data_IF_411454294523
#
_entry.id   IF_411454294523
#
_cell.length_a   1.000
_cell.length_b   1.000
_cell.length_c   1.000
_cell.angle_alpha   90.00
_cell.angle_beta   90.00
_cell.angle_gamma   90.00
#
_symmetry.space_group_name_H-M   'P 1'
#
loop_
_entity.id
_entity.type
_entity.pdbx_description
1 polymer ?
#
# COMPACT_ATOMS: atom_id res chain seq x y z
N UNK A 1 15.24 -4.52 20.04
CA UNK A 1 15.28 -4.28 18.56
C UNK A 1 13.29 -4.34 17.98
N UNK A 2 13.13 -3.83 17.28
CA UNK A 2 11.57 -3.77 17.02
C UNK A 2 11.29 -3.75 15.79
N UNK A 3 11.63 -4.84 15.31
CA UNK A 3 10.80 -4.95 13.97
C UNK A 3 9.35 -4.85 13.69
N UNK A 4 9.40 -4.36 12.24
CA UNK A 4 8.04 -4.11 11.97
C UNK A 4 7.53 -4.76 10.45
N UNK A 5 6.68 -4.86 10.28
CA UNK A 5 5.86 -5.25 8.63
C UNK A 5 5.76 -4.33 7.85
N UNK A 6 5.49 -4.55 6.71
CA UNK A 6 5.38 -4.20 5.37
C UNK A 6 3.67 -4.37 5.32
N UNK A 7 3.60 -5.12 5.44
CA UNK A 7 2.08 -5.26 5.75
C UNK A 7 1.43 -5.41 7.30
N UNK A 8 0.65 -4.70 7.75
CA UNK A 8 0.09 -4.77 8.45
C UNK A 8 -1.47 -5.32 9.26
N UNK A 9 -1.52 -6.28 9.62
CA UNK A 9 -3.10 -6.71 9.68
C UNK A 9 -3.46 -6.65 11.26
N UNK A 10 -4.23 -5.63 11.78
CA UNK A 10 -4.63 -5.30 12.95
C UNK A 10 -6.17 -6.23 13.35
N UNK A 11 -6.66 -7.04 12.56
CA UNK A 11 -7.76 -7.46 12.57
C UNK A 11 -7.96 -7.84 14.12
N UNK A 12 -6.84 -8.99 14.34
CA UNK A 12 -6.99 -9.60 15.52
C UNK A 12 -6.98 -8.24 16.95
N UNK A 13 -6.40 -6.63 16.76
CA UNK A 13 -6.48 -6.19 18.02
C UNK A 13 -8.14 -5.60 17.91
N UNK A 14 -8.99 -5.33 16.85
CA UNK A 14 -10.12 -4.85 16.91
C UNK A 14 -11.12 -5.69 17.79
N UNK A 15 -12.27 -4.73 18.24
CA UNK A 15 -13.14 -4.86 18.50
C UNK A 15 -14.40 -6.11 17.95
N UNK A 16 -15.24 -7.14 18.65
CA UNK A 16 -15.71 -8.19 18.06
C UNK A 16 -17.10 -7.27 16.86
N UNK A 17 -17.44 -6.17 17.41
CA UNK A 17 -18.27 -4.93 16.26
C UNK A 17 -17.46 -4.87 15.17
N UNK A 18 -16.26 -4.48 15.49
CA UNK A 18 -15.50 -4.26 13.84
C UNK A 18 -14.86 -5.01 13.54
N UNK A 19 -14.93 -6.18 13.71
CA UNK A 19 -14.17 -7.46 13.38
C UNK A 19 -15.51 -8.12 11.87
N UNK A 20 -16.50 -8.20 12.49
CA UNK A 20 -17.77 -8.36 11.92
C UNK A 20 -18.03 -7.38 10.87
N UNK A 21 -17.79 -5.99 10.62
CA UNK A 21 -17.90 -5.01 9.81
C UNK A 21 -16.52 -5.26 8.86
N UNK A 22 -14.64 -5.52 9.37
CA UNK A 22 -14.11 -5.98 8.30
C UNK A 22 -14.31 -7.11 7.64
N UNK A 23 -14.90 -8.54 7.88
CA UNK A 23 -15.23 -9.77 7.54
C UNK A 23 -15.21 -9.99 5.82
N UNK A 24 -16.27 -9.21 5.55
CA UNK A 24 -16.57 -9.51 4.47
C UNK A 24 -15.69 -8.17 3.56
N UNK A 25 -15.37 -7.17 3.46
CA UNK A 25 -14.22 -6.28 2.66
C UNK A 25 -12.77 -7.39 2.40
N UNK A 26 -12.67 -8.06 4.01
CA UNK A 26 -10.98 -8.98 4.06
C UNK A 26 -11.51 -10.08 2.79
N UNK A 27 -12.45 -11.07 3.08
CA UNK A 27 -13.06 -12.22 2.12
C UNK A 27 -12.74 -11.10 0.73
N UNK A 28 -13.22 -10.39 0.53
CA UNK A 28 -13.31 -9.81 -1.00
C UNK A 28 -11.96 -9.12 -1.68
N UNK A 29 -10.76 -8.92 -0.63
CA UNK A 29 -9.84 -8.46 -0.82
C UNK A 29 -8.40 -9.51 -0.70
N UNK A 30 -8.68 -11.34 -0.40
CA UNK A 30 -8.73 -12.33 -0.33
C UNK A 30 -8.76 -12.77 -1.72
N UNK A 31 -9.67 -12.76 -1.96
CA UNK A 31 -10.33 -13.12 -3.12
C UNK A 31 -9.76 -12.28 -4.84
N UNK A 32 -9.48 -10.82 -4.75
CA UNK A 32 -8.94 -10.57 -5.59
C UNK A 32 -7.22 -10.62 -5.29
N UNK A 33 -6.40 -10.88 -5.15
CA UNK A 33 -5.37 -11.40 -4.28
C UNK A 33 -5.39 -12.72 -4.84
N UNK A 34 -5.65 -14.05 -4.56
CA UNK A 34 -5.94 -14.86 -5.16
C UNK A 34 -6.46 -15.23 -6.85
N UNK A 35 -6.97 -14.48 -7.66
CA UNK A 35 -7.19 -13.67 -9.14
C UNK A 35 -5.74 -13.58 -9.26
N UNK A 36 -5.13 -12.35 -9.01
CA UNK A 36 -3.83 -11.90 -9.37
C UNK A 36 -2.69 -12.73 -9.09
N UNK A 37 -2.70 -13.59 -8.24
CA UNK A 37 -1.69 -14.58 -8.07
C UNK A 37 -2.10 -16.04 -8.76
N UNK A 38 -3.05 -15.75 -10.04
CA UNK A 38 -3.16 -16.96 -10.60
C UNK A 38 -4.36 -18.29 -10.25
N UNK A 39 -4.69 -18.39 -8.82
CA UNK A 39 -5.45 -19.21 -7.98
C UNK A 39 -6.80 -19.41 -8.93
N UNK A 40 -7.17 -19.98 -10.02
CA UNK A 40 -8.29 -20.16 -10.01
C UNK A 40 -8.78 -21.59 -9.57
N UNK A 41 -9.96 -21.08 -8.36
CA UNK A 41 -10.68 -21.27 -7.99
C UNK A 41 -11.56 -22.54 -8.85
N UNK A 42 -11.43 -24.18 -8.73
CA UNK A 42 -12.19 -24.51 -9.51
C UNK A 42 -13.65 -24.92 -9.42
N UNK A 43 -14.58 -24.19 -9.65
CA UNK A 43 -15.52 -24.48 -9.42
C UNK A 43 -16.54 -24.70 -10.63
N UNK A 44 -16.73 -26.07 -10.98
CA UNK A 44 -17.60 -26.59 -11.83
C UNK A 44 -18.67 -26.41 -12.09
N UNK A 45 -19.13 -25.49 -13.33
CA UNK A 45 -20.41 -25.94 -13.79
C UNK A 45 -20.26 -25.11 -14.89
N UNK A 46 -19.91 -25.95 -16.08
CA UNK A 46 -21.14 -25.76 -17.64
C UNK A 46 -20.79 -24.61 -18.22
N UNK A 47 -20.13 -24.93 -19.26
CA UNK A 47 -19.71 -24.98 -21.06
C UNK A 47 -21.00 -24.25 -21.87
N UNK A 48 -20.80 -23.48 -22.81
CA UNK A 48 -20.09 -22.50 -23.41
C UNK A 48 -20.86 -21.77 -24.50
N UNK A 49 -19.65 -20.65 -25.01
CA UNK A 49 -20.19 -20.18 -26.39
C UNK A 49 -19.85 -18.40 -26.66
N UNK A 50 -18.85 -18.23 -27.07
CA UNK A 50 -18.36 -17.67 -28.39
C UNK A 50 -19.10 -16.05 -29.11
N UNK A 51 -18.36 -15.76 -29.60
CA UNK A 51 -18.18 -14.40 -30.54
C UNK A 51 -16.86 -13.54 -30.57
N UNK A 52 -16.27 -13.35 -31.99
CA UNK A 52 -15.74 -12.90 -32.28
C UNK A 52 -15.24 -11.25 -32.46
N UNK A 53 -14.01 -10.87 -31.61
CA UNK A 53 -13.27 -9.43 -32.73
C UNK A 53 -14.15 -8.07 -33.05
N UNK A 54 -13.40 -6.79 -32.73
CA UNK A 54 -12.81 -6.26 -33.40
C UNK A 54 -12.34 -4.77 -32.63
N UNK A 55 -11.01 -4.58 -33.10
CA UNK A 55 -10.20 -3.51 -32.88
C UNK A 55 -11.10 -1.90 -33.30
N UNK A 56 -10.59 -0.85 -32.94
CA UNK A 56 -10.37 0.39 -33.75
C UNK A 56 -9.63 1.66 -32.74
N UNK A 57 -8.53 1.85 -33.16
CA UNK A 57 -7.58 2.86 -33.05
C UNK A 57 -8.28 4.45 -33.09
N UNK A 58 -7.85 5.52 -32.38
CA UNK A 58 -8.00 7.00 -32.80
C UNK A 58 -7.75 7.95 -31.91
N UNK A 59 -6.85 8.44 -32.28
CA UNK A 59 -5.93 9.45 -31.07
C UNK A 59 -7.32 10.79 -30.64
N UNK A 60 -6.68 11.55 -29.84
CA UNK A 60 -7.26 12.81 -29.02
C UNK A 60 -6.84 13.88 -28.61
N UNK A 61 -5.61 14.36 -28.60
CA UNK A 61 -5.10 14.68 -27.51
C UNK A 61 -5.58 16.06 -27.37
N UNK A 62 -6.10 16.70 -25.84
CA UNK A 62 -6.29 18.14 -25.47
C UNK A 62 -5.88 18.54 -24.09
N UNK A 63 -5.37 19.59 -24.06
CA UNK A 63 -4.55 20.10 -22.54
C UNK A 63 -5.91 20.99 -22.05
N UNK A 64 -5.73 20.51 -20.79
CA UNK A 64 -7.08 21.08 -19.93
C UNK A 64 -6.50 21.57 -18.58
N UNK A 65 -6.29 22.96 -18.14
CA UNK A 65 -5.66 23.11 -16.99
C UNK A 65 -6.72 22.40 -15.60
N UNK A 66 -5.88 21.96 -14.24
CA UNK A 66 -6.92 21.74 -13.17
C UNK A 66 -7.69 22.59 -12.23
N UNK A 67 -8.74 22.73 -13.14
CA UNK A 67 -9.64 23.31 -12.10
C UNK A 67 -10.24 22.89 -11.34
N UNK A 68 -9.73 23.08 -10.20
CA UNK A 68 -10.39 22.80 -8.42
C UNK A 68 -11.44 23.57 -8.34
N UNK A 69 -12.42 22.00 -8.25
CA UNK A 69 -13.96 21.98 -8.00
C UNK A 69 -14.28 21.60 -6.21
N UNK A 70 -15.10 21.73 -5.55
CA UNK A 70 -15.14 21.15 -4.34
C UNK A 70 -15.12 19.55 -4.57
N UNK A 71 -14.76 19.40 -3.50
CA UNK A 71 -14.74 17.86 -3.28
C UNK A 71 -16.20 17.85 -1.91
N UNK A 72 -17.14 17.34 -2.61
CA UNK A 72 -18.65 17.30 -2.56
C UNK A 72 -18.41 15.62 -2.05
N UNK A 73 -18.78 16.00 -0.55
CA UNK A 73 -18.91 13.97 0.18
C UNK A 73 -19.70 13.24 -0.94
N UNK A 74 -18.63 12.79 -1.45
CA UNK A 74 -19.03 10.88 -2.06
C UNK A 74 -18.51 10.19 -1.43
N UNK A 75 -18.85 9.45 -0.21
CA UNK A 75 -18.08 8.18 0.75
C UNK A 75 -18.59 7.07 -0.47
N UNK A 76 -16.96 6.93 -1.36
CA UNK A 76 -16.73 5.98 -1.69
C UNK A 76 -16.07 5.56 -0.26
N UNK A 77 -16.41 4.73 0.48
CA UNK A 77 -15.93 3.93 1.44
C UNK A 77 -15.17 2.96 0.69
N UNK A 78 -14.61 3.18 1.04
CA UNK A 78 -12.93 2.46 0.40
C UNK A 78 -13.37 1.41 1.94
N UNK A 79 -13.89 0.08 1.64
CA UNK A 79 -14.22 -0.49 2.91
C UNK A 79 -12.83 -1.04 3.24
N UNK A 80 -13.19 -0.64 4.67
CA UNK A 80 -12.15 -0.84 5.44
C UNK A 80 -11.73 -2.38 5.82
N UNK A 81 -10.49 -2.89 5.37
CA UNK A 81 -9.98 -4.53 5.69
C UNK A 81 -9.44 -4.82 6.87
N UNK A 82 -8.76 -3.72 7.37
CA UNK A 82 -7.63 -3.84 8.17
C UNK A 82 -6.59 -4.03 8.38
N UNK A 83 -6.03 -4.02 7.07
CA UNK A 83 -4.84 -4.37 6.18
C UNK A 83 -4.52 -3.41 5.86
N UNK A 84 -2.96 -2.75 6.30
CA UNK A 84 -2.40 -1.71 5.96
C UNK A 84 -0.54 -2.22 5.55
N UNK A 85 -0.92 -1.23 4.31
CA UNK A 85 0.59 -1.02 3.28
C UNK A 85 1.46 -0.46 4.62
N UNK A 86 2.95 -0.04 4.65
CA UNK A 86 3.86 0.57 5.20
C UNK A 86 3.83 1.53 3.63
N UNK A 87 3.52 3.09 3.87
CA UNK A 87 3.93 4.11 3.21
C UNK A 87 5.25 4.56 2.86
N UNK A 88 4.97 4.55 4.56
CA UNK A 88 6.39 5.57 5.30
C UNK A 88 6.82 5.49 6.00
N UNK A 89 8.51 5.74 6.54
CA UNK A 89 8.94 5.66 7.82
C UNK A 89 9.49 6.30 8.30
N UNK A 90 9.41 7.05 9.37
CA UNK A 90 10.08 8.20 9.73
C UNK A 90 11.05 7.39 10.79
N UNK A 91 12.41 7.43 10.64
CA UNK A 91 13.71 7.86 11.42
C UNK A 91 14.42 8.39 12.33
N UNK A 92 14.46 8.54 13.45
CA UNK A 92 15.19 9.02 14.27
C UNK A 92 16.86 8.85 14.98
N UNK A 93 17.79 8.83 14.51
CA UNK A 93 19.23 8.83 14.88
C UNK A 93 19.54 9.97 15.82
N UNK A 94 19.87 9.18 17.57
CA UNK A 94 20.21 9.85 18.26
C UNK A 94 19.89 8.65 19.48
N UNK A 95 20.65 9.12 20.62
CA UNK A 95 20.27 8.65 21.86
C UNK A 95 19.03 9.71 22.72
N UNK A 96 19.32 11.08 22.13
CA UNK A 96 18.50 11.60 22.86
C UNK A 96 16.92 12.11 22.45
N UNK A 97 16.11 12.56 22.25
CA UNK A 97 15.05 13.51 21.81
C UNK A 97 15.16 14.66 21.55
N UNK A 98 15.99 15.64 21.86
CA UNK A 98 16.81 17.10 22.23
C UNK A 98 17.71 17.09 20.95
N UNK A 99 18.10 16.53 20.62
CA UNK A 99 19.19 16.03 19.37
C UNK A 99 19.15 14.71 18.49
N UNK A 100 20.22 14.94 17.38
CA UNK A 100 19.90 13.80 16.48
C UNK A 100 19.59 14.44 15.24
N UNK A 101 19.54 13.16 14.36
CA UNK A 101 18.71 13.51 12.85
C UNK A 101 17.78 12.41 12.66
N UNK A 102 16.69 13.49 11.76
CA UNK A 102 15.81 12.45 11.04
C UNK A 102 15.80 12.47 9.69
N UNK A 103 15.27 11.10 9.27
CA UNK A 103 15.67 10.74 8.04
C UNK A 103 14.07 10.11 7.78
N UNK A 104 13.31 10.30 6.44
CA UNK A 104 12.20 9.64 5.77
C UNK A 104 12.49 8.92 4.92
N UNK A 105 11.51 7.96 5.08
CA UNK A 105 11.50 6.65 3.74
C UNK A 105 10.28 6.93 3.41
N UNK A 106 10.07 6.54 2.12
CA UNK A 106 8.90 6.71 1.15
C UNK A 106 8.80 5.99 0.31
N UNK A 107 7.78 5.35 0.59
CA UNK A 107 7.54 4.28 -0.89
C UNK A 107 6.97 4.88 -1.98
N UNK A 108 7.05 4.89 -3.11
CA UNK A 108 6.53 5.67 -4.33
C UNK A 108 5.57 4.37 -5.13
N UNK A 109 4.53 5.21 -5.93
CA UNK A 109 3.74 4.39 -6.49
C UNK A 109 4.57 2.81 -7.24
N UNK A 110 5.21 2.97 -7.60
CA UNK A 110 6.03 1.79 -8.37
C UNK A 110 6.93 0.93 -7.46
N UNK A 111 6.50 1.14 -6.06
CA UNK A 111 7.18 -0.15 -5.31
C UNK A 111 8.62 0.34 -4.84
N UNK A 112 9.13 1.13 -5.74
CA UNK A 112 10.57 2.03 -5.20
C UNK A 112 10.27 2.59 -3.65
N UNK A 113 11.32 2.60 -2.67
CA UNK A 113 11.71 3.36 -1.50
C UNK A 113 12.60 4.25 -1.98
N UNK A 114 12.28 5.70 -1.46
CA UNK A 114 12.84 6.65 -1.63
C UNK A 114 13.34 7.48 0.12
N UNK A 115 14.69 7.47 0.06
CA UNK A 115 15.43 8.26 1.65
C UNK A 115 15.45 9.48 1.43
N UNK A 116 14.75 10.24 2.32
CA UNK A 116 14.81 11.77 2.52
C UNK A 116 15.87 12.18 3.37
N UNK A 117 16.86 12.68 3.33
CA UNK A 117 18.05 12.85 4.10
C UNK A 117 18.40 14.26 3.82
N UNK A 118 17.21 15.08 4.78
CA UNK A 118 17.26 16.85 3.82
C UNK A 118 16.92 16.86 2.71
N UNK A 119 18.05 17.54 1.86
CA UNK A 119 18.08 18.15 0.94
C UNK A 119 18.56 16.25 -0.24
N UNK A 120 18.71 15.53 -0.05
CA UNK A 120 19.36 14.56 -0.60
C UNK A 120 18.44 13.56 -0.68
N UNK A 121 17.51 12.99 -1.90
CA UNK A 121 16.64 12.06 -2.36
C UNK A 121 17.56 11.02 -3.00
N UNK A 122 17.89 9.80 -2.13
CA UNK A 122 18.64 8.50 -2.54
C UNK A 122 17.28 7.31 -2.85
N UNK A 123 17.28 6.66 -3.86
CA UNK A 123 16.26 5.28 -4.30
C UNK A 123 17.22 4.44 -3.18
N UNK A 124 16.18 3.52 -2.93
CA UNK A 124 16.25 2.25 -1.59
C UNK A 124 15.26 1.10 -2.31
N UNK A 125 16.19 0.06 -1.18
CA UNK A 125 15.38 -1.06 -1.82
C UNK A 125 14.54 -1.66 -0.54
N UNK A 126 13.82 -2.41 -0.57
CA UNK A 126 12.27 -2.63 0.42
C UNK A 126 13.71 -3.13 1.29
N UNK A 127 14.40 -4.21 1.23
CA UNK A 127 14.91 -4.97 1.79
C UNK A 127 15.65 -3.50 3.29
N UNK A 128 16.16 -2.59 2.87
CA UNK A 128 17.03 -1.51 3.15
C UNK A 128 15.80 -1.18 4.38
N UNK A 129 14.53 -0.99 4.32
CA UNK A 129 13.30 -0.67 4.97
C UNK A 129 13.38 -1.70 6.53
N UNK A 130 13.10 -3.01 5.76
CA UNK A 130 13.04 -3.93 6.86
C UNK A 130 14.07 -3.88 7.59
N UNK A 131 15.58 -3.70 7.17
CA UNK A 131 16.78 -3.32 8.52
C UNK A 131 16.75 -2.19 9.32
N UNK A 132 15.58 -1.46 9.36
CA UNK A 132 15.68 -0.13 10.16
C UNK A 132 14.78 -0.59 11.64
N UNK A 133 14.53 -1.31 11.76
CA UNK A 133 14.15 -2.02 12.98
C UNK A 133 14.51 -2.20 14.25
N UNK A 134 15.49 -0.95 14.30
CA UNK A 134 16.37 -0.27 15.44
C UNK A 134 16.78 -1.12 16.32
N UNK A 135 17.00 -0.92 17.52
CA UNK A 135 18.30 -2.03 18.21
C UNK A 135 19.31 -0.75 18.38
N UNK A 136 19.77 0.24 18.08
CA UNK A 136 20.79 0.70 18.96
C UNK A 136 22.21 0.70 18.13
N UNK A 137 22.10 0.08 17.21
CA UNK A 137 24.11 -0.20 17.01
C UNK A 137 23.88 0.14 15.12
N UNK A 138 24.01 1.70 15.58
CA UNK A 138 25.06 2.31 14.50
C UNK A 138 26.05 3.05 15.33
N UNK A 139 27.03 2.25 15.58
CA UNK A 139 28.45 2.93 16.51
C UNK A 139 29.40 1.94 15.47
N UNK A 140 30.57 2.39 14.88
CA UNK A 140 31.21 3.78 14.94
C UNK A 140 30.86 4.50 13.64
#
# INVERSE_FOLDING_TARGET
KVDYPLELDVYDLCSDELKKKLEAPRQFLRNEEGKKLGLKVNEKSSVPKENDVKMSDAEGSSNGEPSVAPMEEGEKETQMTGVYDLMAVLTHKGRSADSGHYVGWVKQENGKWIEFDDDNPKPRLQDDITRLSGGGENLP
#
